data_IF_117731258237
#
_entry.id   IF_117731258237
#
_cell.length_a   1.000
_cell.length_b   1.000
_cell.length_c   1.000
_cell.angle_alpha   90.00
_cell.angle_beta   90.00
_cell.angle_gamma   90.00
#
_symmetry.space_group_name_H-M   'P 1'
#
loop_
_entity.id
_entity.type
_entity.pdbx_description
1 polymer ?
#
# COMPACT_ATOMS: atom_id res chain seq x y z
N UNK A 1 -14.52 6.64 -18.28
CA UNK A 1 -15.08 6.47 -16.94
C UNK A 1 -14.33 8.14 -15.49
N UNK A 2 -15.01 8.95 -15.10
CA UNK A 2 -14.55 9.47 -14.17
C UNK A 2 -13.55 9.29 -13.34
N UNK A 3 -12.17 10.01 -13.58
CA UNK A 3 -11.04 9.42 -12.26
C UNK A 3 -11.82 9.55 -10.59
N UNK A 4 -11.37 9.12 -9.50
CA UNK A 4 -11.75 9.53 -8.29
C UNK A 4 -11.00 11.16 -7.72
N UNK A 5 -11.08 12.09 -8.65
CA UNK A 5 -11.12 13.41 -8.10
C UNK A 5 -9.37 12.96 -8.50
N UNK A 6 -9.12 14.82 -8.67
CA UNK A 6 -7.56 15.03 -8.80
C UNK A 6 -6.93 15.13 -8.01
N UNK A 7 -6.03 15.22 -7.39
CA UNK A 7 -4.60 15.79 -6.56
C UNK A 7 -4.42 17.13 -7.02
N UNK A 8 -4.57 18.31 -6.00
CA UNK A 8 -4.37 19.95 -6.51
C UNK A 8 -2.82 20.04 -6.24
N UNK A 9 -2.09 19.01 -5.27
CA UNK A 9 -0.39 19.24 -5.09
C UNK A 9 0.18 17.92 -5.55
N UNK A 10 1.28 17.98 -5.46
CA UNK A 10 2.64 17.18 -5.73
C UNK A 10 2.88 16.63 -4.25
N UNK A 11 3.29 15.27 -4.09
CA UNK A 11 3.27 14.52 -2.90
C UNK A 11 4.71 15.70 -2.27
N UNK A 12 4.57 15.94 -1.16
CA UNK A 12 5.84 16.25 -0.08
C UNK A 12 7.08 14.82 -0.11
N UNK A 13 8.38 15.69 -0.40
CA UNK A 13 8.93 14.66 0.20
C UNK A 13 9.20 13.82 1.55
N UNK A 14 8.96 14.78 2.35
CA UNK A 14 8.45 14.50 3.50
C UNK A 14 6.99 14.27 4.27
N UNK A 15 6.76 13.24 4.33
CA UNK A 15 4.93 13.17 4.76
C UNK A 15 4.80 11.67 5.60
N UNK A 16 3.47 12.42 6.61
CA UNK A 16 2.99 11.53 7.34
C UNK A 16 1.46 11.27 6.70
N UNK A 17 1.49 9.74 6.49
CA UNK A 17 0.55 9.27 5.63
C UNK A 17 0.04 8.06 6.74
N UNK A 18 -0.73 8.01 7.49
CA UNK A 18 -1.38 6.82 8.71
C UNK A 18 -2.14 6.18 7.52
N UNK A 19 -2.21 4.81 8.02
CA UNK A 19 -3.47 3.55 7.31
C UNK A 19 -4.79 3.81 7.66
N UNK A 20 -5.66 3.90 7.29
CA UNK A 20 -6.78 3.75 6.71
C UNK A 20 -7.28 2.37 6.13
N UNK A 21 -7.94 1.77 6.92
CA UNK A 21 -9.31 0.44 6.73
C UNK A 21 -10.14 0.73 6.27
N UNK A 22 -9.83 1.21 4.73
CA UNK A 22 -10.80 1.44 3.73
C UNK A 22 -11.76 0.62 3.46
N UNK A 23 -11.98 -1.10 4.32
CA UNK A 23 -13.27 -1.45 4.37
C UNK A 23 -14.07 -1.31 5.35
N UNK A 24 -13.75 -0.15 6.68
CA UNK A 24 -14.76 -0.46 7.49
C UNK A 24 -15.73 0.17 7.35
N UNK A 25 -17.10 -0.21 8.17
CA UNK A 25 -18.55 0.74 8.37
C UNK A 25 -18.01 2.59 8.00
N UNK A 26 -17.17 2.49 8.94
CA UNK A 26 -17.20 3.78 9.83
C UNK A 26 -15.74 4.19 9.63
N UNK A 27 -15.53 4.88 8.14
CA UNK A 27 -14.33 5.58 8.13
C UNK A 27 -14.04 6.82 8.22
N UNK A 28 -13.62 7.56 9.02
CA UNK A 28 -13.16 8.68 9.23
C UNK A 28 -13.04 9.71 8.16
N UNK A 29 -13.69 10.91 8.88
CA UNK A 29 -13.88 11.91 8.24
C UNK A 29 -12.20 12.44 7.23
N UNK A 30 -11.46 12.15 6.18
CA UNK A 30 -10.79 12.40 6.08
C UNK A 30 -9.92 14.07 5.86
N UNK A 31 -11.26 14.58 5.08
CA UNK A 31 -10.89 16.17 4.85
C UNK A 31 -10.86 16.89 6.19
N UNK A 32 -11.89 16.62 7.14
CA UNK A 32 -12.02 17.24 8.67
C UNK A 32 -10.95 16.95 9.22
N UNK A 33 -9.82 15.63 8.67
CA UNK A 33 -8.79 15.37 9.91
C UNK A 33 -7.71 16.45 9.09
N UNK A 34 -7.53 16.75 7.72
CA UNK A 34 -6.77 17.45 7.14
C UNK A 34 -6.72 18.90 7.03
N UNK A 35 -8.06 19.20 7.27
CA UNK A 35 -8.10 20.73 7.82
C UNK A 35 -8.40 21.34 9.23
N UNK A 36 -8.62 19.84 10.12
CA UNK A 36 -8.32 20.38 11.92
C UNK A 36 -7.33 20.20 12.21
N UNK A 37 -6.74 19.28 11.89
CA UNK A 37 -5.12 17.91 12.33
C UNK A 37 -4.68 18.29 11.49
N UNK A 38 -4.34 19.07 10.27
CA UNK A 38 -3.19 19.04 9.72
C UNK A 38 -2.60 17.20 8.85
N UNK A 39 -3.27 16.48 9.31
CA UNK A 39 -3.32 14.89 8.76
C UNK A 39 -3.91 15.13 7.20
N UNK A 40 -3.52 15.44 5.98
CA UNK A 40 -3.83 15.39 5.06
C UNK A 40 -3.33 14.38 3.71
N UNK A 41 -2.37 13.28 4.27
CA UNK A 41 -2.07 12.45 3.39
C UNK A 41 -2.58 11.13 4.36
N UNK A 42 -3.19 10.15 3.04
CA UNK A 42 -3.23 8.59 4.25
C UNK A 42 -3.20 7.72 3.08
N UNK A 43 -2.86 6.63 3.53
CA UNK A 43 -2.56 5.35 3.24
C UNK A 43 -3.92 4.35 3.06
N UNK A 44 -4.57 4.16 1.81
CA UNK A 44 -5.96 3.63 2.20
C UNK A 44 -5.84 2.07 1.79
N UNK A 45 -6.08 1.35 2.63
CA UNK A 45 -5.96 0.00 2.99
C UNK A 45 -7.20 -0.86 3.24
N UNK A 46 -6.78 -2.09 2.01
CA UNK A 46 -6.15 -2.98 1.24
C UNK A 46 -6.82 -2.93 0.44
N UNK A 47 -6.28 -3.07 -0.92
CA UNK A 47 -6.51 -3.86 -2.13
C UNK A 47 -6.28 -5.18 -2.26
N UNK A 48 -7.10 -5.89 -2.10
CA UNK A 48 -6.49 -7.61 -2.53
C UNK A 48 -7.26 -8.61 -3.68
N UNK A 49 -6.85 -9.16 -4.13
CA UNK A 49 -7.65 -10.25 -4.83
C UNK A 49 -8.73 -10.64 -4.16
N UNK A 50 -10.07 -10.87 -4.70
CA UNK A 50 -11.12 -11.32 -4.93
C UNK A 50 -11.34 -12.69 -3.77
N UNK A 51 -10.11 -13.57 -4.06
CA UNK A 51 -9.85 -15.14 -3.55
C UNK A 51 -8.25 -15.19 -4.26
N UNK A 52 -7.92 -16.56 -3.49
CA UNK A 52 -6.65 -17.15 -3.74
C UNK A 52 -6.59 -17.62 -5.22
N UNK A 53 -7.47 -17.91 -5.82
CA UNK A 53 -7.68 -18.27 -7.00
C UNK A 53 -8.15 -16.77 -8.45
N UNK A 54 -9.22 -16.27 -8.02
CA UNK A 54 -9.78 -14.85 -9.06
C UNK A 54 -8.73 -14.36 -8.66
N UNK A 55 -8.25 -13.99 -10.31
CA UNK A 55 -7.07 -12.45 -10.40
C UNK A 55 -8.30 -11.53 -10.73
N UNK A 56 -9.01 -10.65 -9.48
CA UNK A 56 -9.90 -9.66 -9.65
C UNK A 56 -9.53 -8.71 -7.95
N UNK A 57 -8.92 -6.99 -8.50
CA UNK A 57 -8.99 -6.90 -7.13
C UNK A 57 -10.09 -6.11 -6.45
N UNK A 58 -10.43 -6.35 -5.27
CA UNK A 58 -11.47 -5.70 -4.46
C UNK A 58 -11.08 -5.05 -3.59
N UNK A 59 -11.42 -3.94 -2.26
CA UNK A 59 -11.45 -3.70 -1.35
C UNK A 59 -11.45 -4.72 -0.29
N UNK A 60 -10.53 -5.57 0.03
CA UNK A 60 -10.51 -6.58 1.48
C UNK A 60 -11.76 -7.78 1.24
N UNK A 61 -11.68 -8.33 -0.58
CA UNK A 61 -12.65 -9.41 -0.50
C UNK A 61 -14.24 -8.80 -0.74
N UNK A 62 -14.29 -7.99 0.41
CA UNK A 62 -15.81 -7.15 0.42
C UNK A 62 -16.42 -5.97 -0.32
N UNK A 63 -15.80 -5.11 -1.16
CA UNK A 63 -15.90 -4.18 -2.57
C UNK A 63 -15.33 -4.20 -3.39
N UNK A 64 -16.09 -4.35 -4.34
CA UNK A 64 -15.49 -3.75 -5.88
C UNK A 64 -14.91 -2.48 -6.28
N UNK A 65 -13.96 -2.62 -7.38
CA UNK A 65 -13.06 -1.71 -7.40
C UNK A 65 -13.68 -0.38 -8.15
N UNK A 66 -14.91 -0.91 -8.46
CA UNK A 66 -16.17 0.05 -9.35
C UNK A 66 -16.50 0.80 -8.23
N UNK A 67 -17.33 2.06 -8.79
CA UNK A 67 -18.42 2.40 -7.63
C UNK A 67 -18.55 2.57 -5.85
N UNK A 68 -17.07 2.08 -5.79
CA UNK A 68 -17.27 2.40 -4.58
C UNK A 68 -17.59 3.84 -3.42
N UNK A 69 -18.62 4.01 -2.40
CA UNK A 69 -19.24 4.60 -2.33
C UNK A 69 -18.30 5.69 -1.53
N UNK A 70 -17.59 5.25 -0.47
CA UNK A 70 -16.36 6.12 -0.15
C UNK A 70 -15.33 6.55 -1.49
N UNK A 71 -15.35 6.47 -2.11
CA UNK A 71 -14.34 7.28 -3.43
C UNK A 71 -14.98 8.80 -3.02
N UNK A 72 -16.16 9.13 -2.83
CA UNK A 72 -16.46 10.40 -2.09
C UNK A 72 -15.28 11.18 -1.07
N UNK A 73 -15.09 10.30 -0.16
CA UNK A 73 -13.97 10.64 0.46
C UNK A 73 -12.16 11.00 0.26
N UNK A 74 -12.13 10.71 -1.10
CA UNK A 74 -10.97 10.79 -1.58
C UNK A 74 -11.25 11.95 -1.82
N UNK A 75 -12.40 11.90 -3.23
CA UNK A 75 -12.68 13.04 -3.72
C UNK A 75 -12.87 14.59 -2.79
N UNK A 76 -13.41 14.56 -1.23
CA UNK A 76 -13.71 15.55 -0.38
C UNK A 76 -11.89 16.17 0.16
N UNK A 77 -11.50 15.04 0.31
CA UNK A 77 -9.85 15.36 1.00
C UNK A 77 -8.79 15.89 -0.46
N UNK A 78 -9.02 15.38 -1.42
CA UNK A 78 -8.31 16.77 -2.73
C UNK A 78 -8.93 17.90 -2.69
N UNK A 79 -10.19 18.23 -2.65
CA UNK A 79 -10.61 19.20 -2.60
C UNK A 79 -10.21 20.29 -0.88
N UNK A 80 -9.98 19.61 0.07
CA UNK A 80 -9.44 20.25 1.19
C UNK A 80 -7.66 20.44 0.77
N UNK A 81 -7.09 19.89 -0.39
CA UNK A 81 -5.40 20.07 -0.52
C UNK A 81 -4.88 18.58 -0.29
N UNK A 82 -5.66 17.05 0.20
CA UNK A 82 -5.07 16.26 0.57
C UNK A 82 -4.55 15.42 -0.52
N UNK A 83 -4.14 14.16 -0.17
CA UNK A 83 -4.29 13.18 -1.58
C UNK A 83 -3.83 11.92 -0.44
N UNK A 84 -3.99 10.50 -1.31
CA UNK A 84 -4.07 9.09 -0.77
C UNK A 84 -3.33 8.36 -1.58
N UNK A 85 -2.44 7.41 -1.04
CA UNK A 85 -1.51 6.07 -1.41
C UNK A 85 -2.35 5.01 -1.20
N UNK A 86 -2.15 4.08 -2.39
CA UNK A 86 -2.97 3.10 -1.53
C UNK A 86 -2.26 1.67 -1.65
N UNK A 87 -2.14 1.05 -0.89
CA UNK A 87 -2.05 -0.13 -0.09
C UNK A 87 -2.58 -1.64 -0.86
N UNK A 88 -1.80 -2.02 -1.29
CA UNK A 88 -1.89 -4.25 -2.31
C UNK A 88 -0.97 -4.74 -0.90
N UNK A 89 -2.18 -5.59 -0.02
CA UNK A 89 -2.01 -6.64 0.20
C UNK A 89 -2.06 -6.60 1.45
N UNK A 90 -1.08 -6.65 2.38
CA UNK A 90 -1.48 -6.57 3.86
C UNK A 90 -1.52 -8.43 4.82
N UNK A 91 -1.61 -7.80 5.83
CA UNK A 91 -1.87 -9.06 7.03
C UNK A 91 -3.11 -10.16 6.59
N UNK A 92 -4.07 -10.52 6.09
CA UNK A 92 -5.23 -10.77 5.56
C UNK A 92 -5.27 -11.15 3.79
N UNK A 93 -6.04 -11.98 3.93
CA UNK A 93 -6.10 -12.34 2.47
C UNK A 93 -4.73 -12.36 1.28
N UNK A 94 -5.29 -12.47 -0.22
CA UNK A 94 -4.12 -13.09 -1.32
C UNK A 94 -3.94 -11.95 -2.06
N UNK A 95 -3.04 -11.48 -1.66
CA UNK A 95 -2.59 -10.42 -2.90
C UNK A 95 -2.62 -10.97 -4.13
N UNK A 96 -2.81 -9.56 -5.17
CA UNK A 96 -3.09 -9.82 -6.45
C UNK A 96 -1.88 -10.98 -6.97
N UNK A 97 -0.43 -10.46 -6.77
CA UNK A 97 0.49 -11.43 -6.64
C UNK A 97 0.44 -12.44 -6.75
N UNK A 98 -0.58 -13.26 -6.03
CA UNK A 98 -0.51 -14.46 -5.33
C UNK A 98 -1.47 -15.04 -6.34
N UNK A 99 -3.06 -14.41 -6.56
CA UNK A 99 -3.75 -15.07 -7.54
C UNK A 99 -3.55 -15.24 -8.86
N UNK A 100 -2.95 -13.86 -9.35
CA UNK A 100 -2.93 -13.62 -10.71
C UNK A 100 -1.56 -14.52 -11.46
N UNK A 101 -1.78 -15.39 -12.49
CA UNK A 101 -0.74 -15.95 -12.80
C UNK A 101 -0.30 -15.55 -13.89
N UNK A 102 -0.75 -15.13 -14.56
CA UNK A 102 -0.55 -14.01 -15.58
C UNK A 102 0.04 -13.10 -15.27
N UNK A 103 1.34 -12.28 -15.69
CA UNK A 103 2.10 -11.21 -15.23
C UNK A 103 1.48 -9.90 -15.70
N UNK A 104 0.93 -10.19 -17.30
CA UNK A 104 0.41 -8.64 -18.34
C UNK A 104 -1.08 -8.48 -17.06
N UNK A 105 -1.70 -9.39 -16.92
CA UNK A 105 -3.13 -9.28 -16.43
C UNK A 105 -2.67 -8.34 -14.86
N UNK A 106 -1.83 -8.64 -13.95
CA UNK A 106 -1.59 -8.47 -12.86
C UNK A 106 -1.01 -6.95 -13.24
N UNK A 107 -0.11 -6.59 -14.38
CA UNK A 107 0.68 -5.72 -14.86
C UNK A 107 -0.71 -4.54 -14.62
N UNK A 108 -1.87 -4.97 -15.60
CA UNK A 108 -3.12 -4.26 -16.11
C UNK A 108 -3.92 -4.27 -14.96
N UNK A 109 -3.85 -4.73 -14.29
CA UNK A 109 -4.86 -4.25 -12.65
C UNK A 109 -4.04 -3.50 -11.56
N UNK A 110 -2.69 -2.96 -11.75
CA UNK A 110 -2.12 -2.27 -11.31
C UNK A 110 -2.22 -0.61 -11.86
N UNK A 111 -2.29 -1.05 -13.49
CA UNK A 111 -2.14 0.36 -13.98
C UNK A 111 -3.93 0.35 -13.84
N UNK A 112 -4.95 -0.25 -13.50
CA UNK A 112 -6.33 0.01 -13.76
C UNK A 112 -6.49 0.85 -11.86
N UNK A 113 -5.66 0.48 -11.32
CA UNK A 113 -6.43 0.62 -10.04
C UNK A 113 -5.53 1.92 -9.88
N UNK A 114 -4.10 2.51 -10.15
CA UNK A 114 -3.77 3.99 -10.06
C UNK A 114 -4.52 4.80 -11.39
N UNK A 115 -5.36 4.24 -12.42
CA UNK A 115 -5.93 5.14 -13.18
C UNK A 115 -6.92 5.43 -12.76
N UNK A 116 -7.63 4.60 -12.17
CA UNK A 116 -9.32 4.47 -11.51
C UNK A 116 -9.00 5.51 -10.41
N UNK A 117 -8.29 5.66 -9.77
CA UNK A 117 -8.22 6.37 -8.24
C UNK A 117 -7.25 8.01 -8.61
N UNK A 118 -6.40 7.83 -9.49
CA UNK A 118 -5.52 8.79 -10.19
C UNK A 118 -4.73 8.79 -8.92
N UNK A 119 -3.75 7.64 -8.84
CA UNK A 119 -2.60 7.85 -7.66
C UNK A 119 -1.37 8.59 -8.04
N UNK A 120 -0.74 8.74 -7.32
CA UNK A 120 0.98 9.20 -7.49
C UNK A 120 1.82 8.78 -6.77
N UNK A 121 1.28 7.76 -5.88
CA UNK A 121 1.87 6.74 -4.94
C UNK A 121 0.83 5.62 -4.66
N UNK A 122 1.87 4.00 -4.88
CA UNK A 122 1.18 2.55 -4.86
C UNK A 122 2.10 2.32 -3.65
N UNK A 123 1.20 1.77 -2.80
CA UNK A 123 2.57 0.66 -1.45
C UNK A 123 1.82 -0.57 -1.72
N UNK A 124 3.10 -1.88 -1.51
CA UNK A 124 2.96 -2.88 -1.49
C UNK A 124 2.65 -3.38 -0.06
N UNK A 125 1.86 -3.72 0.61
CA UNK A 125 2.38 -4.33 1.78
C UNK A 125 2.79 -6.03 1.78
N UNK A 126 3.69 -6.44 2.11
CA UNK A 126 4.10 -8.13 1.91
C UNK A 126 3.97 -8.54 3.42
N UNK A 127 3.12 -8.99 3.58
CA UNK A 127 3.40 -9.43 5.13
C UNK A 127 2.89 -11.33 5.13
N UNK A 128 3.17 -12.05 6.21
CA UNK A 128 2.59 -13.21 6.09
C UNK A 128 3.62 -14.17 5.27
N UNK A 129 2.91 -15.31 4.67
CA UNK A 129 3.19 -16.11 4.09
C UNK A 129 3.87 -15.79 2.72
N UNK A 130 3.47 -14.34 2.05
CA UNK A 130 3.63 -14.24 0.94
C UNK A 130 4.80 -13.35 1.21
N UNK A 131 5.80 -12.76 2.11
CA UNK A 131 6.76 -12.34 2.23
C UNK A 131 8.22 -13.26 1.81
N UNK A 132 7.39 -14.65 1.72
CA UNK A 132 8.30 -16.02 1.71
C UNK A 132 7.61 -17.05 0.66
N UNK A 133 7.22 -16.49 -0.37
CA UNK A 133 6.27 -17.13 -1.45
C UNK A 133 6.81 -16.34 -2.50
N UNK A 134 8.51 -17.17 -3.08
CA UNK A 134 8.98 -16.56 -3.89
C UNK A 134 8.04 -16.67 -5.77
N UNK A 135 7.09 -17.51 -5.87
CA UNK A 135 6.50 -17.39 -7.18
C UNK A 135 5.39 -16.27 -7.40
N UNK A 136 4.93 -15.54 -5.88
CA UNK A 136 4.65 -14.32 -5.87
C UNK A 136 5.48 -13.04 -5.96
N UNK A 137 6.67 -13.31 -5.73
CA UNK A 137 7.56 -12.23 -5.00
C UNK A 137 7.89 -11.84 -6.69
N UNK A 138 8.60 -12.86 -7.38
CA UNK A 138 9.01 -12.88 -8.67
C UNK A 138 8.11 -12.04 -9.61
N UNK A 139 7.09 -12.62 -9.31
CA UNK A 139 5.60 -12.30 -10.28
C UNK A 139 5.37 -10.65 -10.01
N UNK A 140 5.29 -9.94 -8.60
CA UNK A 140 4.84 -9.16 -7.86
C UNK A 140 5.91 -8.07 -8.60
N UNK A 141 7.42 -8.40 -8.37
CA UNK A 141 8.45 -7.67 -9.21
C UNK A 141 8.32 -7.31 -10.57
N UNK A 142 8.16 -8.42 -11.59
CA UNK A 142 8.32 -8.31 -12.61
C UNK A 142 6.91 -7.49 -13.41
N UNK A 143 5.70 -7.51 -12.37
CA UNK A 143 4.59 -6.41 -12.90
C UNK A 143 4.87 -5.08 -12.54
N UNK A 144 5.25 -5.03 -11.77
CA UNK A 144 6.06 -3.82 -10.99
C UNK A 144 6.87 -2.99 -11.79
N UNK A 145 7.57 -3.56 -12.55
CA UNK A 145 8.82 -2.98 -13.57
C UNK A 145 7.72 -2.57 -14.91
N UNK A 146 7.06 -3.48 -14.97
CA UNK A 146 6.32 -3.50 -16.68
C UNK A 146 5.18 -1.75 -16.38
N UNK A 147 4.83 -1.92 -15.08
CA UNK A 147 3.77 -1.34 -14.86
C UNK A 147 4.46 0.31 -14.87
N UNK A 148 5.69 0.37 -14.21
CA UNK A 148 6.53 1.50 -14.02
C UNK A 148 7.13 2.04 -14.87
N UNK A 149 7.39 1.29 -16.09
CA UNK A 149 7.66 1.57 -17.39
C UNK A 149 6.84 2.25 -18.54
N UNK A 150 5.31 1.47 -17.79
CA UNK A 150 4.30 1.92 -18.97
C UNK A 150 4.01 3.67 -18.12
N UNK A 151 3.79 3.62 -17.16
CA UNK A 151 3.86 4.90 -16.76
C UNK A 151 5.17 5.86 -16.76
N UNK A 152 6.21 5.63 -17.01
CA UNK A 152 6.87 6.01 -17.30
C UNK A 152 6.78 6.85 -18.58
N UNK A 153 6.32 5.82 -19.68
CA UNK A 153 6.23 6.13 -21.58
C UNK A 153 5.21 7.07 -21.43
N UNK A 154 4.20 7.12 -20.65
CA UNK A 154 3.53 7.75 -20.74
C UNK A 154 3.56 8.94 -19.94
N UNK A 155 4.25 9.40 -19.35
CA UNK A 155 4.87 10.66 -18.62
C UNK A 155 4.03 10.71 -17.67
N UNK A 156 3.59 9.82 -16.64
CA UNK A 156 2.89 9.90 -15.39
C UNK A 156 4.21 9.70 -13.82
N UNK A 157 4.90 10.14 -13.26
CA UNK A 157 5.26 9.66 -12.22
C UNK A 157 4.83 9.17 -11.28
N UNK A 158 4.92 7.98 -10.95
CA UNK A 158 4.08 7.04 -10.01
C UNK A 158 5.12 6.04 -8.87
N UNK A 159 5.10 6.41 -7.81
CA UNK A 159 6.28 6.54 -6.60
C UNK A 159 5.92 5.24 -5.99
N UNK A 160 6.15 4.23 -5.89
CA UNK A 160 6.50 3.02 -5.75
C UNK A 160 6.89 2.60 -4.63
N UNK A 161 5.84 2.15 -2.86
CA UNK A 161 6.63 1.78 -1.81
C UNK A 161 6.72 0.49 -1.75
N UNK A 162 7.57 -0.29 -1.07
CA UNK A 162 7.28 -1.62 -0.45
C UNK A 162 7.32 -1.19 1.01
N UNK A 163 6.01 -1.78 1.84
CA UNK A 163 5.77 -1.96 3.34
C UNK A 163 5.78 -3.21 3.62
N UNK A 164 7.17 -3.71 4.78
CA UNK A 164 7.48 -4.97 4.65
C UNK A 164 7.87 -5.22 6.73
N UNK A 165 7.53 -6.61 7.18
CA UNK A 165 7.70 -6.93 8.36
C UNK A 165 9.30 -6.70 8.84
N UNK A 166 9.77 -6.19 9.77
CA UNK A 166 10.75 -6.35 10.38
C UNK A 166 10.63 -6.62 11.61
N UNK A 167 11.93 -7.59 12.60
CA UNK A 167 12.14 -7.87 13.42
C UNK A 167 13.13 -6.53 14.68
N UNK A 168 12.96 -6.43 15.18
CA UNK A 168 14.15 -5.90 15.93
C UNK A 168 15.73 -5.30 15.11
N UNK A 169 16.40 -6.86 15.00
CA UNK A 169 17.31 -6.34 14.20
C UNK A 169 17.10 -5.86 12.45
N UNK A 170 15.97 -5.87 12.03
CA UNK A 170 15.74 -5.06 10.88
C UNK A 170 15.17 -6.33 10.16
N UNK A 171 15.12 -6.04 8.58
CA UNK A 171 14.59 -7.41 7.84
C UNK A 171 15.02 -8.55 7.73
N UNK A 172 14.51 -9.74 8.06
CA UNK A 172 14.56 -11.00 7.33
C UNK A 172 15.31 -11.41 6.21
N UNK A 173 15.96 -12.48 6.28
CA UNK A 173 16.44 -12.79 4.93
C UNK A 173 15.25 -12.60 3.73
N UNK A 174 13.94 -13.39 4.15
CA UNK A 174 13.01 -12.92 3.36
C UNK A 174 11.99 -11.81 2.77
N UNK A 175 12.33 -11.01 3.76
CA UNK A 175 12.33 -9.66 3.17
C UNK A 175 12.69 -8.84 2.37
N UNK A 176 14.64 -9.40 2.71
CA UNK A 176 15.35 -8.87 2.29
C UNK A 176 15.54 -9.28 0.56
N UNK A 177 15.26 -10.53 0.66
CA UNK A 177 14.65 -11.22 -1.10
C UNK A 177 13.98 -10.20 -1.90
N UNK A 178 12.60 -10.28 -1.05
CA UNK A 178 11.77 -9.15 -1.89
C UNK A 178 12.48 -8.08 -2.49
N UNK A 179 13.16 -7.51 -1.76
CA UNK A 179 13.87 -5.98 -2.39
C UNK A 179 14.78 -6.33 -3.06
N UNK A 180 16.08 -7.22 -3.04
CA UNK A 180 16.82 -7.97 -3.94
C UNK A 180 16.10 -8.24 -4.98
N UNK A 181 15.34 -9.12 -5.13
CA UNK A 181 14.41 -9.32 -6.07
C UNK A 181 13.84 -8.19 -7.42
N UNK A 182 13.00 -7.26 -6.28
CA UNK A 182 12.93 -6.21 -6.82
C UNK A 182 14.21 -5.20 -7.89
N UNK A 183 15.29 -4.93 -7.18
CA UNK A 183 16.28 -4.73 -7.75
C UNK A 183 16.44 -5.29 -8.52
N UNK A 184 16.98 -6.67 -8.80
CA UNK A 184 17.36 -7.37 -9.66
C UNK A 184 16.53 -7.55 -11.40
N UNK A 185 15.06 -7.08 -10.77
CA UNK A 185 14.24 -6.75 -11.78
C UNK A 185 13.96 -5.27 -12.39
N UNK A 186 15.20 -4.35 -11.74
CA UNK A 186 15.25 -2.40 -12.22
C UNK A 186 14.17 -2.53 -11.54
N UNK A 187 13.39 -2.78 -10.47
CA UNK A 187 11.99 -1.63 -9.95
C UNK A 187 12.51 -0.76 -9.25
N UNK A 188 12.67 0.96 -9.65
CA UNK A 188 12.79 1.81 -9.20
C UNK A 188 12.17 1.78 -7.91
N UNK A 189 12.74 1.71 -6.48
CA UNK A 189 11.66 2.09 -4.98
C UNK A 189 11.62 3.16 -5.06
N UNK A 190 10.30 4.19 -4.52
CA UNK A 190 10.73 5.42 -3.93
C UNK A 190 11.03 5.54 -2.39
N UNK A 191 10.52 4.80 -1.52
CA UNK A 191 11.18 3.95 -0.28
C UNK A 191 10.42 2.99 0.18
N UNK A 192 11.30 2.33 0.92
CA UNK A 192 10.62 1.25 1.77
C UNK A 192 10.21 1.48 3.21
N UNK A 193 9.12 1.06 3.50
CA UNK A 193 8.34 1.10 4.80
C UNK A 193 8.24 0.31 6.10
N UNK A 194 9.24 0.21 6.83
CA UNK A 194 9.06 -1.07 7.77
C UNK A 194 8.13 -0.93 8.78
N UNK A 195 8.04 -2.32 8.88
CA UNK A 195 6.32 -2.34 10.24
C UNK A 195 6.52 -2.97 11.33
N UNK A 196 7.43 -1.47 12.20
CA UNK A 196 7.93 -1.59 13.93
C UNK A 196 7.44 -1.73 14.58
N UNK A 197 6.46 -3.33 14.45
CA UNK A 197 5.22 -3.94 15.60
C UNK A 197 5.26 -5.52 15.47
N UNK A 198 4.75 -5.52 15.85
CA UNK A 198 4.60 -7.21 16.46
C UNK A 198 5.56 -8.19 16.40
N UNK A 199 6.43 -7.94 16.65
CA UNK A 199 7.81 -9.10 17.69
C UNK A 199 7.46 -9.97 18.21
N UNK A 200 6.65 -10.37 18.66
CA UNK A 200 6.44 -11.31 19.70
C UNK A 200 6.38 -11.68 20.72
N UNK A 201 7.13 -12.09 21.58
CA UNK A 201 7.51 -12.12 23.19
C UNK A 201 8.63 -12.27 23.18
N UNK A 202 8.85 -10.42 23.55
CA UNK A 202 9.69 -9.61 24.17
C UNK A 202 8.38 -9.32 25.33
N UNK A 203 8.15 -9.63 26.30
CA UNK A 203 7.23 -9.41 27.12
C UNK A 203 7.95 -7.86 27.85
N UNK A 204 7.78 -6.94 26.99
CA UNK A 204 7.77 -5.78 28.01
C UNK A 204 6.31 -5.14 28.16
N UNK A 205 5.78 -5.66 29.38
CA UNK A 205 4.73 -5.32 30.11
C UNK A 205 4.75 -3.90 30.08
N UNK A 206 4.48 -2.89 29.47
CA UNK A 206 4.26 -1.31 29.83
C UNK A 206 3.63 -1.51 31.25
N UNK A 207 4.86 -1.12 32.44
CA UNK A 207 3.87 -0.28 33.91
C UNK A 207 2.90 0.99 33.24
N UNK A 208 1.58 0.69 32.47
CA UNK A 208 0.26 1.30 32.49
C UNK A 208 0.70 2.65 31.63
N UNK A 209 1.55 2.91 30.83
CA UNK A 209 2.04 4.58 30.57
C UNK A 209 2.84 4.24 29.06
N UNK A 210 1.73 4.23 27.86
CA UNK A 210 1.90 4.07 26.66
C UNK A 210 3.17 4.45 25.96
N UNK A 211 3.64 5.74 26.98
CA UNK A 211 4.48 6.82 26.37
C UNK A 211 6.23 6.43 26.37
N UNK A 212 6.42 5.15 26.76
CA UNK A 212 7.73 5.29 26.81
C UNK A 212 8.62 4.31 26.20
N UNK A 213 8.30 3.38 24.53
CA UNK A 213 8.14 2.43 24.43
C UNK A 213 9.19 3.21 23.09
N UNK A 214 9.29 4.65 23.18
CA UNK A 214 10.58 5.39 22.12
C UNK A 214 11.66 4.88 22.25
N UNK A 215 12.63 5.02 22.96
CA UNK A 215 13.80 4.34 23.81
C UNK A 215 14.16 2.71 23.99
N UNK A 216 13.85 1.87 23.02
CA UNK A 216 14.17 0.51 22.70
C UNK A 216 14.68 -0.17 23.99
N UNK A 217 14.74 -0.19 25.00
CA UNK A 217 15.24 -0.64 25.98
C UNK A 217 14.65 -1.74 27.09
N UNK A 218 14.65 -2.67 26.50
CA UNK A 218 14.17 -3.76 27.35
C UNK A 218 14.87 -3.58 28.60
#
# INVERSE_FOLDING_TARGET
>A
KERVGTPKKAWPKHVYAPYVDFTLNTIPDLAALAKNHNVNHFTLAFVVSKDANTCLPTWGTAYGMQNYAQYSKIKALREAGGDVMLSIGGANNAPLAASCKNVDDLMQHYYDIVDNLNLKVLDFDIEGTWVADQASIERRNLAVKKVQDKWKSEGKDIAIWYTLPILPTGLTPEGMNVLSDAKAKGVELAGVNVMTMDYGNAICQSANTEGQNIHGKC
#
